data_IF_219779621690
#
_entry.id   IF_219779621690
#
_cell.length_a   1.000
_cell.length_b   1.000
_cell.length_c   1.000
_cell.angle_alpha   90.00
_cell.angle_beta   90.00
_cell.angle_gamma   90.00
#
_symmetry.space_group_name_H-M   'P 1'
#
loop_
_entity.id
_entity.type
_entity.pdbx_description
1 polymer ?
#
# COMPACT_ATOMS: atom_id res chain seq x y z
N UNK A 1 25.78 29.37 -32.33
CA UNK A 1 24.27 29.15 -32.11
C UNK A 1 23.71 27.42 -31.30
N UNK A 2 24.86 27.59 -30.11
CA UNK A 2 24.55 26.24 -29.76
C UNK A 2 24.53 26.36 -28.31
N UNK A 3 23.51 27.76 -27.59
CA UNK A 3 23.80 27.59 -26.15
C UNK A 3 22.56 28.00 -26.28
N UNK A 4 20.83 28.18 -26.56
CA UNK A 4 20.14 28.83 -26.50
C UNK A 4 18.94 27.40 -25.82
N UNK A 5 19.43 26.11 -25.81
CA UNK A 5 18.80 24.76 -25.34
C UNK A 5 19.10 24.53 -24.21
N UNK A 6 20.12 24.88 -23.63
CA UNK A 6 20.19 24.27 -22.31
C UNK A 6 19.96 25.22 -20.87
N UNK A 7 19.73 26.64 -21.10
CA UNK A 7 18.71 27.21 -20.19
C UNK A 7 16.99 26.65 -19.87
N UNK A 8 16.70 26.11 -20.96
CA UNK A 8 15.41 25.32 -21.01
C UNK A 8 15.05 24.17 -19.88
N UNK A 9 15.58 23.41 -19.66
CA UNK A 9 15.81 22.18 -19.05
C UNK A 9 16.18 22.72 -17.36
N UNK A 10 16.60 23.27 -16.80
CA UNK A 10 16.86 23.18 -15.40
C UNK A 10 15.57 23.34 -13.98
N UNK A 11 14.35 24.18 -15.23
CA UNK A 11 12.83 24.11 -14.63
C UNK A 11 12.09 23.53 -14.16
N UNK A 12 11.76 22.29 -14.80
CA UNK A 12 11.49 21.08 -15.05
C UNK A 12 11.74 20.07 -14.15
N UNK A 13 13.01 19.85 -13.87
CA UNK A 13 13.65 18.92 -13.27
C UNK A 13 13.50 19.21 -11.53
N UNK A 14 13.61 20.60 -11.08
CA UNK A 14 12.90 20.60 -9.86
C UNK A 14 11.62 20.99 -9.21
N UNK A 15 10.55 20.59 -10.10
CA UNK A 15 9.24 20.69 -9.97
C UNK A 15 9.10 18.89 -9.17
N UNK A 16 9.35 18.14 -10.50
CA UNK A 16 9.05 16.72 -10.20
C UNK A 16 9.48 16.07 -8.90
N UNK A 17 11.10 16.96 -8.46
CA UNK A 17 11.37 15.89 -7.26
C UNK A 17 11.01 16.45 -5.74
N UNK A 18 10.70 17.91 -5.87
CA UNK A 18 9.71 18.66 -4.46
C UNK A 18 8.43 17.37 -4.36
N UNK A 19 7.71 17.41 -5.61
CA UNK A 19 6.59 16.73 -5.52
C UNK A 19 6.60 15.14 -5.11
N UNK A 20 8.06 14.51 -5.34
CA UNK A 20 7.89 13.47 -4.75
C UNK A 20 8.34 13.08 -3.72
N UNK A 21 8.67 14.30 -3.20
CA UNK A 21 9.71 13.85 -1.47
C UNK A 21 8.41 14.64 -0.59
N UNK A 22 7.79 15.50 -1.28
CA UNK A 22 6.51 16.40 -0.20
C UNK A 22 5.38 14.16 -0.14
N UNK A 23 5.35 13.94 -1.16
CA UNK A 23 4.35 12.60 -1.18
C UNK A 23 4.87 11.63 -0.75
N UNK A 24 6.46 11.33 -0.46
CA UNK A 24 6.98 10.74 0.48
C UNK A 24 7.17 10.64 1.89
N UNK A 25 7.49 12.18 2.14
CA UNK A 25 7.48 12.62 3.61
C UNK A 25 5.27 13.16 4.14
N UNK A 26 4.68 13.44 3.60
CA UNK A 26 3.21 12.61 3.60
C UNK A 26 3.08 11.40 3.87
N UNK A 27 3.53 10.37 3.00
CA UNK A 27 3.07 8.83 3.31
C UNK A 27 3.68 8.37 4.60
N UNK A 28 4.96 8.91 4.88
CA UNK A 28 5.78 8.47 6.03
C UNK A 28 4.95 9.22 7.41
N UNK A 29 4.89 10.55 7.37
CA UNK A 29 3.95 10.99 8.28
C UNK A 29 2.18 10.13 8.65
N UNK A 30 1.61 9.92 7.61
CA UNK A 30 0.83 9.08 7.64
C UNK A 30 0.92 8.19 8.01
N UNK A 31 1.90 7.10 8.05
CA UNK A 31 2.48 5.76 8.62
C UNK A 31 2.88 6.19 10.13
N UNK A 32 3.69 6.90 9.99
CA UNK A 32 4.15 7.52 11.80
C UNK A 32 2.49 7.89 12.69
N UNK A 33 1.52 8.32 11.83
CA UNK A 33 0.38 8.93 13.04
C UNK A 33 -0.45 7.37 13.34
N UNK A 34 -0.48 6.61 12.17
CA UNK A 34 -1.06 5.69 12.41
C UNK A 34 -0.84 4.60 13.09
N UNK A 35 0.81 4.59 13.29
CA UNK A 35 1.33 3.53 14.12
C UNK A 35 1.40 4.64 15.71
N UNK A 36 1.25 5.94 16.06
CA UNK A 36 0.97 6.40 17.40
C UNK A 36 -0.53 6.56 17.85
N UNK A 37 -1.64 6.32 16.81
CA UNK A 37 -2.75 6.04 18.10
C UNK A 37 -3.05 4.62 17.83
N UNK A 38 -2.21 3.47 17.70
CA UNK A 38 -2.30 2.34 18.07
C UNK A 38 -2.08 2.09 19.52
N UNK A 39 -1.34 2.92 20.37
CA UNK A 39 -0.85 3.03 21.79
C UNK A 39 -1.74 3.90 22.49
N UNK A 40 -2.70 4.57 22.21
CA UNK A 40 -3.74 5.10 22.58
C UNK A 40 -5.62 4.76 22.83
N UNK A 41 -5.53 3.83 23.22
CA UNK A 41 -6.97 3.48 23.06
C UNK A 41 -7.27 2.61 24.08
N UNK A 42 -7.22 2.37 25.37
CA UNK A 42 -7.72 2.08 26.60
C UNK A 42 -8.41 2.44 26.86
N UNK A 43 -9.93 2.19 27.18
CA UNK A 43 -11.17 2.83 27.28
C UNK A 43 -12.29 2.11 26.60
N UNK A 44 -12.73 1.09 27.75
CA UNK A 44 -14.30 0.89 27.86
C UNK A 44 -15.12 0.80 26.90
N UNK A 45 -15.81 -0.40 26.43
CA UNK A 45 -17.48 -0.31 25.78
C UNK A 45 -17.28 -0.25 24.56
N UNK A 46 -16.82 -0.66 23.95
CA UNK A 46 -16.89 -0.51 22.02
C UNK A 46 -16.80 -2.11 21.62
N UNK A 47 -18.02 -2.71 21.16
CA UNK A 47 -17.81 -4.39 20.42
C UNK A 47 -16.54 -4.34 19.58
N UNK A 48 -15.96 -5.71 19.85
CA UNK A 48 -14.11 -5.80 19.88
C UNK A 48 -14.45 -6.03 18.24
N UNK A 49 -14.00 -4.88 17.34
CA UNK A 49 -13.60 -4.27 16.11
C UNK A 49 -12.17 -5.17 15.79
N UNK A 50 -12.09 -6.18 15.35
CA UNK A 50 -11.01 -6.87 15.13
C UNK A 50 -9.70 -6.02 14.44
N UNK A 51 -8.75 -5.99 15.40
CA UNK A 51 -7.65 -4.92 15.42
C UNK A 51 -7.08 -5.21 13.28
N UNK A 52 -7.13 -4.11 12.37
CA UNK A 52 -6.70 -4.23 11.04
C UNK A 52 -5.05 -5.00 11.03
N UNK A 53 -5.23 -6.15 10.28
CA UNK A 53 -3.71 -6.85 9.92
C UNK A 53 -3.27 -6.38 8.58
N UNK A 54 -2.03 -6.45 7.99
CA UNK A 54 -1.37 -5.95 7.20
C UNK A 54 -1.44 -7.51 6.22
N UNK A 55 -2.02 -7.73 4.87
CA UNK A 55 -1.61 -8.68 4.22
C UNK A 55 -0.68 -8.35 3.22
N UNK A 56 -0.21 -9.56 2.79
CA UNK A 56 0.67 -9.56 1.59
C UNK A 56 -0.26 -10.14 0.70
N UNK A 57 -0.06 -9.68 -0.57
CA UNK A 57 -1.03 -10.46 -1.99
C UNK A 57 0.25 -11.19 -2.38
N UNK A 58 -0.01 -12.52 -2.28
CA UNK A 58 0.80 -13.49 -2.94
C UNK A 58 0.99 -13.89 -4.30
N UNK A 59 2.26 -13.33 -4.56
CA UNK A 59 2.62 -13.83 -6.30
C UNK A 59 2.25 -12.40 -6.94
N UNK A 60 1.70 -11.02 -6.29
CA UNK A 60 1.41 -9.94 -6.60
C UNK A 60 2.37 -8.70 -6.69
N UNK A 61 3.35 -8.17 -7.55
CA UNK A 61 4.41 -7.41 -7.30
C UNK A 61 3.47 -5.81 -7.64
N UNK A 62 4.04 -4.76 -7.24
CA UNK A 62 3.60 -3.35 -7.61
C UNK A 62 5.05 -3.07 -9.08
N UNK A 63 4.52 -1.73 -9.51
CA UNK A 63 4.69 -1.76 -11.05
C UNK A 63 6.40 -2.17 -10.38
N UNK A 64 6.89 -0.93 -9.30
CA UNK A 64 8.52 -0.60 -8.70
C UNK A 64 9.03 -2.25 -8.37
N UNK A 65 8.10 -3.09 -8.42
CA UNK A 65 8.58 -4.15 -8.03
C UNK A 65 8.75 -5.19 -6.54
N UNK A 66 7.92 -4.13 -5.69
CA UNK A 66 7.83 -4.37 -4.54
C UNK A 66 6.35 -5.40 -4.13
N UNK A 67 6.65 -6.05 -3.30
CA UNK A 67 5.11 -6.83 -2.57
C UNK A 67 4.28 -5.65 -2.33
N UNK A 68 3.12 -5.98 -2.63
CA UNK A 68 1.41 -5.15 -2.46
C UNK A 68 0.90 -5.89 -1.10
N UNK A 69 1.27 -4.46 -0.17
CA UNK A 69 0.56 -4.96 1.42
C UNK A 69 -0.98 -4.33 1.23
N UNK A 70 -1.84 -5.08 2.04
CA UNK A 70 -3.14 -4.22 2.18
C UNK A 70 -3.69 -4.53 3.60
N UNK A 71 -4.05 -3.21 4.09
CA UNK A 71 -4.28 -3.54 5.43
C UNK A 71 -5.79 -3.79 5.57
N UNK A 72 -6.03 -4.75 5.81
CA UNK A 72 -7.67 -4.80 6.62
C UNK A 72 -8.05 -5.37 8.18
N UNK A 73 -9.26 -5.32 8.33
CA UNK A 73 -9.69 -5.50 9.81
C UNK A 73 -10.59 -7.03 9.16
N UNK A 74 -10.95 -6.94 8.04
CA UNK A 74 -11.68 -8.35 7.47
C UNK A 74 -11.36 -9.95 8.20
N UNK A 75 -11.94 -10.85 8.96
CA UNK A 75 -11.95 -11.84 9.24
C UNK A 75 -11.13 -12.82 7.98
N UNK A 76 -10.05 -13.75 8.19
CA UNK A 76 -9.72 -14.71 7.73
C UNK A 76 -10.88 -15.99 6.69
N UNK A 77 -10.38 -16.00 5.35
CA UNK A 77 -11.64 -16.61 4.42
C UNK A 77 -12.06 -15.67 3.74
N UNK A 78 -12.00 -14.08 4.13
CA UNK A 78 -13.17 -12.96 3.40
C UNK A 78 -12.10 -12.74 2.13
N UNK A 79 -12.75 -13.13 0.48
CA UNK A 79 -12.32 -12.49 -0.79
C UNK A 79 -12.38 -10.95 -0.78
N UNK A 80 -11.13 -10.65 -1.07
CA UNK A 80 -11.19 -9.45 -1.54
C UNK A 80 -10.57 -8.90 -3.22
N UNK A 81 -10.91 -8.40 -3.24
CA UNK A 81 -11.02 -7.75 -4.93
C UNK A 81 -9.99 -6.55 -4.83
N UNK A 82 -8.70 -7.03 -5.50
CA UNK A 82 -7.84 -6.21 -5.73
C UNK A 82 -7.66 -5.25 -7.49
N UNK A 83 -7.39 -4.80 -8.01
CA UNK A 83 -7.08 -3.88 -9.02
C UNK A 83 -5.78 -3.79 -9.08
N UNK A 84 -5.27 -3.88 -10.30
CA UNK A 84 -3.78 -3.93 -10.81
C UNK A 84 -3.39 -2.32 -11.18
N UNK A 85 -2.68 -1.80 -10.56
CA UNK A 85 -2.55 -0.26 -11.26
C UNK A 85 -1.72 -0.10 -12.52
N UNK A 86 -2.28 0.64 -12.99
CA UNK A 86 -2.35 0.64 -14.70
C UNK A 86 -2.90 -0.23 -15.34
N UNK A 87 -3.86 -1.14 -15.20
CA UNK A 87 -4.21 -2.34 -16.13
C UNK A 87 -6.04 -1.98 -15.31
N UNK A 88 -6.33 -2.97 -16.24
CA UNK A 88 -8.17 -2.87 -15.78
C UNK A 88 -8.27 -4.19 -15.51
N UNK A 89 -7.15 -4.79 -14.96
CA UNK A 89 -7.20 -6.20 -14.51
C UNK A 89 -7.26 -6.13 -13.27
N UNK A 90 -8.39 -6.94 -12.82
CA UNK A 90 -8.90 -7.25 -11.46
C UNK A 90 -8.70 -8.67 -11.00
N UNK A 91 -7.81 -8.79 -9.68
CA UNK A 91 -7.68 -10.44 -9.11
C UNK A 91 -7.80 -10.58 -7.37
N UNK A 92 -8.57 -11.64 -7.38
CA UNK A 92 -9.30 -12.29 -5.82
C UNK A 92 -8.06 -12.70 -5.23
N UNK A 93 -8.00 -12.38 -3.79
CA UNK A 93 -7.22 -13.27 -2.51
C UNK A 93 -8.06 -13.13 -2.09
N UNK A 94 -7.80 -14.44 -0.94
CA UNK A 94 -8.39 -14.90 -0.04
C UNK A 94 -7.53 -14.21 1.32
N UNK A 95 -8.20 -13.38 1.96
CA UNK A 95 -7.38 -13.41 3.23
C UNK A 95 -7.23 -14.18 4.26
N UNK A 96 -5.71 -15.17 4.75
CA UNK A 96 -5.77 -16.07 5.48
C UNK A 96 -5.08 -15.45 6.80
N UNK A 97 -4.67 -16.41 7.96
CA UNK A 97 -4.65 -16.81 9.15
C UNK A 97 -2.77 -16.81 8.75
N UNK A 98 -2.66 -17.23 7.87
CA UNK A 98 -0.96 -17.47 7.87
C UNK A 98 -0.26 -16.20 7.82
N UNK A 99 0.97 -16.53 8.93
CA UNK A 99 1.96 -15.57 8.91
C UNK A 99 3.44 -15.89 8.18
N UNK A 100 3.43 -14.76 7.18
CA UNK A 100 5.25 -14.66 6.49
C UNK A 100 6.22 -14.50 7.59
N UNK A 101 7.40 -14.79 6.93
CA UNK A 101 8.49 -14.67 7.41
C UNK A 101 8.56 -12.96 8.30
N UNK A 102 8.32 -11.98 7.51
CA UNK A 102 7.85 -10.61 7.41
C UNK A 102 6.91 -10.41 8.60
N UNK A 103 6.15 -11.34 9.12
CA UNK A 103 5.24 -10.74 10.08
C UNK A 103 4.00 -10.50 9.60
N UNK A 104 3.61 -10.16 8.00
CA UNK A 104 2.43 -9.83 7.71
C UNK A 104 1.68 -11.33 7.64
N UNK A 105 0.63 -11.33 6.97
CA UNK A 105 -0.34 -12.27 7.21
C UNK A 105 -0.27 -12.60 5.35
N UNK A 106 -0.46 -13.86 4.89
CA UNK A 106 -0.47 -14.31 3.83
C UNK A 106 -1.98 -13.72 3.15
N UNK A 107 -2.23 -13.34 2.02
CA UNK A 107 -3.38 -13.03 1.13
C UNK A 107 -2.90 -13.47 -0.71
N UNK A 108 -4.38 -15.16 0.12
CA UNK A 108 -3.40 -16.34 -1.24
C UNK A 108 -4.52 -15.47 -2.42
N UNK A 109 -3.68 -15.66 -4.12
CA UNK A 109 -4.62 -15.67 -5.14
C UNK A 109 -5.35 -16.95 -5.43
N UNK A 110 -6.73 -16.42 -5.94
CA UNK A 110 -7.51 -17.35 -6.12
C UNK A 110 -7.62 -17.02 -7.81
N UNK A 111 -8.52 -16.81 -8.86
CA UNK A 111 -8.91 -16.65 -9.87
C UNK A 111 -8.93 -14.85 -9.95
N UNK A 112 -8.80 -15.09 -11.75
CA UNK A 112 -8.31 -13.94 -12.13
C UNK A 112 -9.81 -13.49 -13.01
N UNK A 113 -10.40 -12.04 -12.58
CA UNK A 113 -11.85 -11.80 -13.11
C UNK A 113 -11.03 -11.42 -14.75
N UNK A 114 -11.86 -11.24 -15.83
CA UNK A 114 -11.42 -10.47 -16.93
C UNK A 114 -12.86 -9.51 -17.41
#
# INVERSE_FOLDING_TARGET
>A
MLNDVITGSIAELLGGCAVVVAVALVARARGRRRARRGTAQGGDGAATRPAARTYTLIGTRAPDGHLVLVASSRPAGTVITWQEPASDRRQQFELTDAVLSDGTFAAEPLDWYR
#
